data_IF_404123504324
#
_entry.id   IF_404123504324
#
_cell.length_a   1.000
_cell.length_b   1.000
_cell.length_c   1.000
_cell.angle_alpha   90.00
_cell.angle_beta   90.00
_cell.angle_gamma   90.00
#
_symmetry.space_group_name_H-M   'P 1'
#
loop_
_entity.id
_entity.type
_entity.pdbx_description
1 polymer ?
#
# COMPACT_ATOMS: atom_id res chain seq x y z
N UNK A 1 -15.77 22.41 2.76
CA UNK A 1 -14.68 21.21 2.60
C UNK A 1 -15.11 20.56 1.60
N UNK A 2 -14.61 20.49 0.61
CA UNK A 2 -14.89 19.56 -0.39
C UNK A 2 -13.97 18.35 -0.98
N UNK A 3 -14.64 16.96 -0.95
CA UNK A 3 -13.63 15.66 -0.91
C UNK A 3 -14.11 15.37 -2.26
N UNK A 4 -13.14 14.97 -2.90
CA UNK A 4 -13.67 14.22 -4.90
C UNK A 4 -12.11 13.79 -4.69
N UNK A 5 -12.72 12.31 -5.01
CA UNK A 5 -12.63 10.89 -5.44
C UNK A 5 -12.03 10.83 -6.98
N UNK A 6 -11.43 10.35 -7.59
CA UNK A 6 -11.01 10.28 -9.02
C UNK A 6 -10.20 8.49 -8.93
N UNK A 7 -11.17 8.09 -9.82
CA UNK A 7 -10.39 7.12 -10.55
C UNK A 7 -10.19 6.69 -12.00
N UNK A 8 -8.72 6.29 -11.93
CA UNK A 8 -7.99 6.59 -13.38
C UNK A 8 -8.63 5.54 -14.72
N UNK A 9 -9.06 4.60 -14.06
CA UNK A 9 -9.56 3.36 -14.24
C UNK A 9 -10.80 3.21 -15.03
N UNK A 10 -11.86 3.77 -14.32
CA UNK A 10 -12.69 3.88 -14.85
C UNK A 10 -13.49 5.79 -15.04
N UNK A 11 -12.65 6.39 -15.19
CA UNK A 11 -12.66 7.59 -15.22
C UNK A 11 -13.77 8.16 -14.16
N UNK A 12 -14.13 8.00 -13.63
CA UNK A 12 -15.22 8.35 -12.28
C UNK A 12 -14.40 9.70 -11.63
N UNK A 13 -15.59 10.44 -11.55
CA UNK A 13 -14.82 12.01 -10.58
C UNK A 13 -16.38 11.70 -9.66
N UNK A 14 -15.91 12.04 -8.59
CA UNK A 14 -17.41 11.61 -7.33
C UNK A 14 -16.47 12.50 -6.22
N UNK A 15 -17.85 13.21 -6.25
CA UNK A 15 -17.86 14.13 -4.86
C UNK A 15 -18.39 12.88 -3.58
N UNK A 16 -17.21 12.79 -3.05
CA UNK A 16 -17.16 12.07 -1.52
C UNK A 16 -18.13 12.68 0.14
N UNK A 17 -18.23 14.19 -0.37
CA UNK A 17 -17.99 14.86 0.79
C UNK A 17 -18.26 16.72 0.30
N UNK A 18 -19.64 17.06 0.73
CA UNK A 18 -19.36 18.73 0.88
C UNK A 18 -19.68 19.15 2.42
N UNK A 19 -18.74 19.27 3.05
CA UNK A 19 -19.63 20.34 4.75
C UNK A 19 -18.49 21.04 4.80
N UNK A 20 -19.36 22.18 5.97
CA UNK A 20 -18.70 23.20 6.19
C UNK A 20 -17.16 22.31 7.11
N UNK A 21 -16.33 23.30 7.21
CA UNK A 21 -14.68 23.13 7.94
C UNK A 21 -14.89 23.71 9.26
N UNK A 22 -14.48 22.73 10.02
CA UNK A 22 -14.24 23.19 11.01
C UNK A 22 -13.25 24.63 11.87
N UNK A 23 -14.50 25.62 12.43
CA UNK A 23 -13.52 26.95 12.56
C UNK A 23 -12.26 26.81 13.75
N UNK A 24 -12.18 25.57 14.26
CA UNK A 24 -10.98 25.24 14.57
C UNK A 24 -9.67 24.56 14.11
N UNK A 25 -8.40 25.07 14.13
CA UNK A 25 -7.56 24.17 13.81
C UNK A 25 -6.92 23.50 13.89
N UNK A 26 -6.87 22.94 15.24
CA UNK A 26 -6.54 22.16 15.88
C UNK A 26 -7.25 20.61 16.64
N UNK A 27 -8.36 20.64 15.73
CA UNK A 27 -9.04 19.56 15.91
C UNK A 27 -8.95 18.77 15.00
N UNK A 28 -8.22 17.41 14.77
CA UNK A 28 -8.50 16.65 13.62
C UNK A 28 -9.96 15.96 14.00
N UNK A 29 -10.02 16.23 12.74
CA UNK A 29 -11.76 15.62 12.27
C UNK A 29 -11.14 14.72 11.77
N UNK A 30 -12.11 13.18 11.50
CA UNK A 30 -12.08 12.01 10.86
C UNK A 30 -13.25 12.15 9.87
N UNK A 31 -12.83 11.49 8.68
CA UNK A 31 -13.92 11.61 7.76
C UNK A 31 -14.15 10.33 7.61
N UNK A 32 -15.58 9.69 8.04
CA UNK A 32 -15.25 8.58 7.33
C UNK A 32 -16.21 8.87 5.67
N UNK A 33 -15.81 8.47 4.46
CA UNK A 33 -16.43 8.26 3.07
C UNK A 33 -16.50 6.71 2.66
N UNK A 34 -17.71 6.35 2.39
CA UNK A 34 -18.19 5.35 1.66
C UNK A 34 -17.94 5.59 0.08
N UNK A 35 -17.06 4.85 -1.00
CA UNK A 35 -17.08 5.17 -1.90
C UNK A 35 -17.19 3.67 -2.73
N UNK A 36 -17.95 3.70 -3.30
CA UNK A 36 -18.64 2.33 -4.17
C UNK A 36 -17.85 1.93 -5.27
N UNK A 37 -17.54 0.63 -4.51
CA UNK A 37 -16.26 -0.80 -5.48
C UNK A 37 -16.80 -0.58 -6.73
N UNK A 38 -17.85 -0.64 -6.51
CA UNK A 38 -18.03 -0.87 -8.16
C UNK A 38 -17.78 0.09 -9.19
N UNK A 39 -17.19 1.21 -9.02
CA UNK A 39 -16.95 2.07 -9.78
C UNK A 39 -15.73 3.05 -9.49
N UNK A 40 -14.65 1.29 -8.81
CA UNK A 40 -13.20 2.16 -8.80
C UNK A 40 -12.74 1.12 -9.10
N UNK A 41 -11.41 1.43 -9.90
CA UNK A 41 -10.09 0.47 -10.02
C UNK A 41 -8.70 1.42 -10.27
N UNK A 42 -7.76 0.47 -10.57
CA UNK A 42 -6.16 1.41 -10.66
C UNK A 42 -6.08 2.30 -9.80
N UNK A 43 -5.84 3.25 -9.72
CA UNK A 43 -5.43 4.51 -9.15
C UNK A 43 -6.76 5.03 -8.47
N UNK A 44 -7.01 5.16 -7.27
CA UNK A 44 -7.76 6.25 -6.66
C UNK A 44 -6.68 7.16 -5.94
N UNK A 45 -7.44 8.72 -6.41
CA UNK A 45 -6.71 9.88 -6.03
C UNK A 45 -8.04 10.37 -5.33
N UNK A 46 -7.70 11.04 -4.04
CA UNK A 46 -8.58 11.79 -3.13
C UNK A 46 -8.08 13.26 -3.05
N UNK A 47 -8.74 14.16 -3.39
CA UNK A 47 -8.32 15.44 -3.39
C UNK A 47 -9.62 16.47 -2.63
N UNK A 48 -8.94 16.72 -1.57
CA UNK A 48 -9.54 17.89 -0.51
C UNK A 48 -9.26 19.20 -0.67
N UNK A 49 -10.40 20.07 -0.88
CA UNK A 49 -10.56 21.04 -1.48
C UNK A 49 -10.93 21.98 -0.04
N UNK A 50 -10.25 23.50 0.50
CA UNK A 50 -11.23 24.25 1.70
C UNK A 50 -11.55 25.23 0.65
N UNK A 51 -12.67 25.52 0.51
CA UNK A 51 -13.32 26.50 -0.58
C UNK A 51 -13.98 27.46 0.60
N UNK A 52 -14.15 28.88 -0.06
CA UNK A 52 -15.12 29.95 0.33
C UNK A 52 -16.09 29.84 -0.02
N UNK A 53 -17.09 29.65 1.30
CA UNK A 53 -18.89 29.45 0.37
C UNK A 53 -19.36 30.88 0.08
N UNK A 54 -18.82 31.71 1.63
CA UNK A 54 -19.42 33.19 1.46
C UNK A 54 -19.06 33.79 2.45
N UNK A 55 -18.26 34.86 2.39
CA UNK A 55 -17.53 35.68 3.43
C UNK A 55 -17.70 37.07 3.12
N UNK A 56 -18.68 37.68 4.37
CA UNK A 56 -18.21 39.35 4.33
C UNK A 56 -16.71 39.57 4.71
N UNK A 57 -15.69 40.06 3.69
CA UNK A 57 -14.52 40.55 3.61
C UNK A 57 -14.45 41.07 5.25
N UNK A 58 -13.17 40.40 5.64
CA UNK A 58 -12.79 41.04 6.72
C UNK A 58 -11.40 41.73 6.28
N UNK A 59 -10.83 41.98 5.62
CA UNK A 59 -9.57 42.16 5.05
C UNK A 59 -9.67 42.59 3.12
N UNK A 60 -8.96 43.41 3.04
CA UNK A 60 -8.84 43.74 1.41
C UNK A 60 -8.14 42.87 0.74
N UNK A 61 -7.43 41.47 1.24
CA UNK A 61 -6.61 40.75 0.86
C UNK A 61 -7.52 39.52 0.94
N UNK A 62 -8.56 39.61 1.49
CA UNK A 62 -8.88 38.03 1.59
C UNK A 62 -9.65 37.89 0.25
N UNK A 63 -9.95 36.36 0.35
CA UNK A 63 -10.39 35.74 -0.85
C UNK A 63 -11.95 36.28 -1.32
N UNK A 64 -12.62 36.84 -1.96
CA UNK A 64 -13.61 37.72 -2.55
C UNK A 64 -14.64 36.48 -3.17
N UNK A 65 -13.67 35.57 -3.83
CA UNK A 65 -15.04 35.16 -4.54
C UNK A 65 -15.55 33.68 -4.03
N UNK A 66 -16.76 33.19 -3.79
CA UNK A 66 -17.26 31.84 -3.86
C UNK A 66 -16.76 30.56 -5.04
N UNK A 67 -16.87 29.66 -3.91
CA UNK A 67 -15.22 29.20 -4.63
C UNK A 67 -13.98 29.01 -4.55
N UNK A 68 -13.36 30.26 -4.42
CA UNK A 68 -12.23 30.16 -4.40
C UNK A 68 -11.63 29.49 -3.14
N UNK A 69 -10.31 28.38 -3.98
CA UNK A 69 -9.84 27.40 -3.24
C UNK A 69 -8.76 27.91 -2.05
N UNK A 70 -8.86 27.87 -1.02
CA UNK A 70 -8.02 28.42 0.04
C UNK A 70 -6.60 27.41 0.24
N UNK A 71 -7.17 26.02 0.24
CA UNK A 71 -6.65 24.60 0.42
C UNK A 71 -6.56 23.81 -0.25
N UNK A 72 -5.90 23.43 -1.01
CA UNK A 72 -5.71 21.76 -1.85
C UNK A 72 -4.93 20.57 -1.29
N UNK A 73 -5.11 19.32 -0.67
CA UNK A 73 -4.50 18.49 -0.50
C UNK A 73 -4.64 17.30 -1.62
N UNK A 74 -3.87 16.39 -1.66
CA UNK A 74 -3.91 15.32 -2.91
C UNK A 74 -3.37 14.23 -2.02
N UNK A 75 -4.23 12.84 -1.98
CA UNK A 75 -3.83 11.32 -1.14
C UNK A 75 -4.31 10.81 -2.66
N UNK A 76 -3.28 9.15 -2.60
CA UNK A 76 -3.28 8.45 -3.84
C UNK A 76 -3.34 7.03 -3.39
N UNK A 77 -4.11 5.92 -3.52
CA UNK A 77 -4.90 4.84 -2.71
C UNK A 77 -4.78 4.08 -4.14
N UNK A 78 -3.79 3.20 -3.97
CA UNK A 78 -3.90 2.10 -5.40
C UNK A 78 -4.68 1.06 -4.90
N UNK A 79 -5.97 0.96 -5.63
CA UNK A 79 -6.97 -0.02 -6.11
C UNK A 79 -6.78 -1.32 -6.33
N UNK A 80 -6.27 -0.97 -7.74
CA UNK A 80 -5.63 -2.46 -8.27
C UNK A 80 -3.90 -2.09 -8.13
N UNK A 81 -2.43 -2.92 -7.89
CA UNK A 81 -1.67 -2.30 -7.91
C UNK A 81 -0.93 -2.10 -8.81
N UNK A 82 0.11 -0.58 -8.14
CA UNK A 82 0.65 -0.23 -8.64
C UNK A 82 1.38 -1.05 -9.98
N UNK A 83 1.72 0.10 -11.20
CA UNK A 83 1.73 -1.07 -12.36
C UNK A 83 3.06 -2.23 -12.25
N UNK A 84 2.87 -3.30 -12.56
CA UNK A 84 3.46 -5.02 -12.14
C UNK A 84 2.31 -5.47 -11.02
N UNK A 85 1.46 -6.02 -11.67
CA UNK A 85 0.71 -7.34 -10.85
C UNK A 85 2.16 -8.14 -9.90
N UNK A 86 2.04 -8.06 -8.55
CA UNK A 86 3.47 -8.68 -7.88
C UNK A 86 3.54 -10.21 -8.26
N UNK A 87 4.85 -9.94 -8.86
CA UNK A 87 5.17 -11.09 -9.75
C UNK A 87 4.67 -12.20 -9.43
N UNK A 88 4.24 -13.31 -9.83
CA UNK A 88 3.53 -14.27 -9.37
C UNK A 88 3.52 -15.60 -10.78
N UNK A 89 3.82 -16.73 -9.96
CA UNK A 89 3.60 -17.92 -10.80
C UNK A 89 2.95 -18.93 -10.20
N UNK A 90 2.55 -20.09 -10.84
CA UNK A 90 1.93 -21.15 -10.03
C UNK A 90 2.62 -22.35 -11.06
N UNK A 91 3.13 -23.17 -10.00
CA UNK A 91 3.96 -24.33 -10.42
C UNK A 91 3.41 -25.46 -8.98
N UNK A 92 3.89 -26.37 -9.59
CA UNK A 92 3.72 -27.81 -8.55
C UNK A 92 5.10 -28.10 -8.05
N UNK A 93 5.16 -27.92 -6.70
CA UNK A 93 6.26 -27.60 -5.80
C UNK A 93 6.83 -29.31 -5.53
N UNK A 94 5.90 -30.06 -5.87
CA UNK A 94 6.57 -31.66 -5.66
C UNK A 94 7.49 -31.89 -7.00
N UNK A 95 7.25 -31.08 -7.47
CA UNK A 95 8.10 -31.44 -8.77
C UNK A 95 9.52 -30.36 -8.97
N UNK A 96 8.92 -28.81 -8.96
CA UNK A 96 10.03 -27.88 -8.84
C UNK A 96 11.01 -27.66 -7.83
N UNK A 97 10.47 -27.65 -6.68
CA UNK A 97 10.86 -27.81 -4.63
C UNK A 97 11.09 -28.76 -3.67
N UNK A 98 11.73 -30.26 -4.23
CA UNK A 98 11.88 -30.98 -3.60
C UNK A 98 11.76 -30.88 -2.09
N UNK A 99 12.72 -29.98 -1.90
CA UNK A 99 12.75 -29.23 -0.44
C UNK A 99 11.72 -29.06 0.76
N UNK A 100 10.62 -28.54 -0.31
CA UNK A 100 9.84 -27.65 0.05
C UNK A 100 8.05 -28.00 -0.70
N UNK A 101 7.85 -29.51 -0.59
CA UNK A 101 7.21 -29.69 -1.18
C UNK A 101 5.73 -29.80 -0.78
N UNK A 102 5.29 -29.00 0.77
CA UNK A 102 3.94 -28.88 1.43
C UNK A 102 3.83 -27.27 1.82
N UNK A 103 5.01 -26.35 1.14
CA UNK A 103 4.71 -25.23 1.28
C UNK A 103 3.66 -25.02 0.58
N UNK A 104 2.68 -23.56 1.03
CA UNK A 104 1.93 -22.79 0.65
C UNK A 104 2.27 -22.19 -0.85
N UNK A 105 3.38 -21.61 -0.54
CA UNK A 105 3.97 -20.75 -1.22
C UNK A 105 5.07 -20.31 -0.99
N UNK A 106 6.39 -19.55 -1.84
CA UNK A 106 7.81 -19.23 -1.60
C UNK A 106 7.75 -18.01 -2.28
N UNK A 107 8.39 -16.63 -1.63
CA UNK A 107 8.80 -15.89 -2.26
C UNK A 107 10.65 -15.66 -2.37
N UNK A 108 11.02 -15.66 -3.69
CA UNK A 108 12.62 -16.14 -3.81
C UNK A 108 12.67 -14.39 -4.51
N UNK A 109 13.96 -14.28 -4.16
CA UNK A 109 14.43 -12.32 -4.16
C UNK A 109 15.90 -12.55 -4.47
N UNK A 110 16.27 -11.69 -5.63
CA UNK A 110 17.78 -11.62 -5.84
C UNK A 110 18.13 -10.19 -6.05
N UNK A 111 18.86 -9.56 -5.02
CA UNK A 111 19.34 -8.16 -4.61
C UNK A 111 20.44 -7.90 -4.68
N UNK A 112 21.33 -8.81 -5.41
CA UNK A 112 22.73 -8.90 -6.03
C UNK A 112 22.87 -7.17 -6.96
N UNK A 113 21.58 -6.94 -7.71
CA UNK A 113 21.30 -5.32 -7.78
C UNK A 113 20.29 -5.29 -7.57
N UNK A 114 20.56 -4.48 -6.60
CA UNK A 114 19.84 -3.21 -6.07
C UNK A 114 18.77 -2.26 -7.60
N UNK A 115 19.06 -1.91 -8.40
CA UNK A 115 18.95 -1.26 -9.68
C UNK A 115 17.76 -2.14 -10.73
N UNK A 116 17.72 -3.19 -10.33
CA UNK A 116 17.27 -4.41 -11.27
C UNK A 116 15.89 -3.93 -11.14
N UNK A 117 15.12 -4.31 -12.34
CA UNK A 117 13.54 -4.00 -11.77
C UNK A 117 12.95 -4.91 -10.88
N UNK A 118 12.23 -4.40 -10.05
CA UNK A 118 11.44 -5.42 -9.13
C UNK A 118 10.76 -6.84 -9.71
N UNK A 119 10.29 -6.55 -11.03
CA UNK A 119 9.18 -7.74 -11.62
C UNK A 119 10.10 -8.70 -11.63
N UNK A 120 11.61 -8.31 -11.93
CA UNK A 120 12.89 -9.60 -12.67
C UNK A 120 13.20 -9.93 -10.96
N UNK A 121 13.43 -9.42 -9.91
CA UNK A 121 14.05 -9.61 -8.78
C UNK A 121 13.27 -10.24 -7.96
N UNK A 122 11.94 -10.10 -8.14
CA UNK A 122 11.18 -10.67 -7.00
C UNK A 122 10.36 -11.68 -7.09
N UNK A 123 10.09 -13.23 -7.12
CA UNK A 123 9.11 -13.99 -7.62
C UNK A 123 8.14 -14.54 -6.29
N UNK A 124 6.66 -14.41 -6.40
CA UNK A 124 6.16 -15.55 -5.88
C UNK A 124 5.56 -16.83 -6.29
N UNK A 125 5.99 -17.89 -5.87
CA UNK A 125 5.87 -18.94 -6.65
C UNK A 125 4.67 -19.55 -5.79
N UNK A 126 3.03 -20.11 -6.27
CA UNK A 126 2.11 -20.93 -5.81
C UNK A 126 2.38 -21.70 -5.65
N UNK A 127 2.21 -22.77 -5.15
CA UNK A 127 1.86 -24.33 -5.10
C UNK A 127 0.58 -24.78 -5.25
N UNK A 128 0.46 -25.36 -6.60
CA UNK A 128 -0.49 -25.66 -7.10
C UNK A 128 -0.58 -27.62 -6.91
N UNK A 129 0.40 -28.04 -6.01
CA UNK A 129 -0.17 -29.26 -5.51
C UNK A 129 -0.84 -29.22 -4.16
N UNK A 130 -1.12 -27.98 -3.68
CA UNK A 130 -2.20 -27.87 -2.58
C UNK A 130 -3.12 -27.19 -2.83
N UNK A 131 -4.64 -28.36 -2.76
CA UNK A 131 -5.73 -27.90 -3.23
C UNK A 131 -6.68 -26.03 -2.96
N UNK A 132 -5.67 -25.67 -1.47
CA UNK A 132 -6.37 -24.22 -0.98
C UNK A 132 -5.51 -23.26 -1.97
N UNK A 133 -4.58 -23.56 -2.37
CA UNK A 133 -3.51 -22.88 -3.65
C UNK A 133 -4.62 -22.89 -5.33
N UNK A 134 -4.62 -24.12 -5.34
CA UNK A 134 -5.86 -24.58 -6.29
C UNK A 134 -7.16 -23.12 -6.55
N UNK A 135 -7.90 -23.64 -5.17
CA UNK A 135 -8.75 -22.89 -5.35
C UNK A 135 -8.70 -21.06 -5.26
N UNK A 136 -8.05 -21.21 -4.59
CA UNK A 136 -7.89 -19.36 -4.20
C UNK A 136 -7.46 -18.76 -5.70
N UNK A 137 -6.38 -19.70 -6.45
CA UNK A 137 -5.97 -18.92 -8.04
C UNK A 137 -7.30 -19.41 -9.19
N UNK A 138 -8.41 -20.36 -8.45
CA UNK A 138 -9.43 -19.88 -9.65
C UNK A 138 -10.54 -19.59 -9.31
N UNK A 139 -9.90 -18.08 -8.30
CA UNK A 139 -11.05 -16.99 -7.97
C UNK A 139 -12.00 -17.68 -7.38
N UNK A 140 -12.40 -18.70 -6.74
CA UNK A 140 -13.30 -18.67 -5.84
C UNK A 140 -13.65 -18.37 -4.62
N UNK A 141 -15.16 -17.05 -4.30
CA UNK A 141 -15.49 -16.49 -3.41
C UNK A 141 -15.29 -17.46 -2.39
N UNK A 142 -14.95 -17.27 -1.42
CA UNK A 142 -15.35 -18.14 0.08
C UNK A 142 -14.85 -17.27 0.94
N UNK A 143 -15.35 -17.43 2.43
CA UNK A 143 -14.51 -16.77 3.46
C UNK A 143 -13.21 -17.24 3.67
N UNK A 144 -12.92 -18.58 3.48
CA UNK A 144 -11.43 -19.25 3.64
C UNK A 144 -10.50 -18.81 2.91
N UNK A 145 -11.02 -18.49 1.34
CA UNK A 145 -10.32 -17.75 -0.02
C UNK A 145 -9.35 -16.52 0.89
N UNK A 146 -11.06 -15.60 1.08
CA UNK A 146 -10.33 -14.56 1.86
C UNK A 146 -9.20 -14.04 2.80
N UNK A 147 -9.78 -15.08 3.84
CA UNK A 147 -8.96 -15.46 5.02
C UNK A 147 -7.18 -15.89 4.59
N UNK A 148 -6.60 -16.46 3.73
CA UNK A 148 -5.96 -17.55 2.90
C UNK A 148 -5.29 -16.41 1.68
N UNK A 149 -5.82 -15.37 1.38
CA UNK A 149 -5.22 -14.35 0.59
C UNK A 149 -4.91 -13.09 1.71
N UNK A 150 -5.55 -13.29 3.02
CA UNK A 150 -5.35 -11.95 4.33
C UNK A 150 -3.98 -12.98 4.56
N UNK A 151 -3.68 -13.72 4.91
CA UNK A 151 -2.58 -14.69 5.52
C UNK A 151 -1.34 -14.60 4.49
N UNK A 152 -1.45 -14.75 3.18
CA UNK A 152 -0.52 -14.54 2.24
C UNK A 152 0.03 -13.21 1.98
N UNK A 153 -0.92 -12.26 2.09
CA UNK A 153 -0.49 -10.86 1.98
C UNK A 153 0.58 -10.16 3.17
N UNK A 154 -0.04 -11.10 4.26
CA UNK A 154 0.91 -10.78 5.76
C UNK A 154 2.08 -11.38 5.47
N UNK A 155 2.08 -12.37 5.07
CA UNK A 155 3.34 -13.10 4.85
C UNK A 155 4.13 -12.85 4.17
N UNK A 156 4.00 -12.74 2.75
CA UNK A 156 4.74 -12.01 1.59
C UNK A 156 5.36 -10.40 2.09
N UNK A 157 4.35 -9.48 2.63
CA UNK A 157 4.63 -8.16 3.29
C UNK A 157 5.89 -8.48 4.24
N UNK A 158 5.68 -9.21 5.16
CA UNK A 158 6.73 -9.60 5.98
C UNK A 158 8.12 -10.04 5.25
N UNK A 159 8.10 -11.13 4.68
CA UNK A 159 9.19 -11.46 4.14
C UNK A 159 10.07 -10.19 3.42
N UNK A 160 9.26 -9.79 3.04
CA UNK A 160 9.76 -8.07 1.71
C UNK A 160 10.71 -7.51 2.86
N UNK A 161 9.45 -6.97 3.81
CA UNK A 161 10.24 -5.96 5.08
C UNK A 161 11.49 -6.58 5.38
N UNK A 162 11.84 -7.89 5.85
CA UNK A 162 12.70 -8.41 6.47
C UNK A 162 14.21 -8.48 5.21
N UNK A 163 14.07 -8.56 4.06
CA UNK A 163 14.93 -8.39 3.18
C UNK A 163 15.06 -7.25 2.60
N UNK A 164 13.86 -6.13 2.83
CA UNK A 164 14.22 -4.89 2.63
C UNK A 164 15.45 -4.42 3.87
N UNK A 165 15.45 -4.48 5.20
CA UNK A 165 15.91 -4.00 6.35
C UNK A 165 17.12 -4.61 6.51
N UNK A 166 17.82 -6.19 5.93
CA UNK A 166 19.52 -6.74 5.85
C UNK A 166 20.25 -6.32 4.18
N UNK A 167 19.18 -5.03 4.01
CA UNK A 167 20.03 -4.85 2.79
C UNK A 167 20.47 -2.91 2.74
N UNK A 168 21.67 -2.88 2.65
CA UNK A 168 22.66 -1.31 2.80
C UNK A 168 21.91 -0.55 1.47
N UNK A 169 22.00 -1.32 0.79
CA UNK A 169 21.19 -0.63 -0.78
C UNK A 169 19.63 -0.21 -0.50
N UNK A 170 18.90 -0.73 0.23
CA UNK A 170 17.95 -0.40 0.15
C UNK A 170 17.77 0.92 1.28
N UNK A 171 17.91 0.53 2.48
CA UNK A 171 17.93 1.44 3.71
C UNK A 171 19.09 2.61 3.82
N UNK A 172 19.97 2.81 2.92
CA UNK A 172 20.71 4.24 2.18
C UNK A 172 20.14 4.89 1.17
N UNK A 173 19.04 4.32 0.33
CA UNK A 173 18.52 5.16 -0.67
C UNK A 173 16.88 5.49 -0.15
N UNK A 174 16.74 6.57 -0.45
CA UNK A 174 15.82 7.95 -0.28
C UNK A 174 14.35 7.25 -1.19
N UNK A 175 13.24 7.60 -0.48
CA UNK A 175 11.99 6.65 -0.82
C UNK A 175 11.08 7.58 -2.21
N UNK A 176 11.26 6.87 -3.36
CA UNK A 176 11.17 7.17 -4.58
C UNK A 176 9.85 6.14 -5.30
N UNK A 177 8.85 6.53 -5.53
CA UNK A 177 7.18 5.30 -5.94
C UNK A 177 7.44 5.62 -7.05
N UNK A 178 8.07 6.71 -7.95
CA UNK A 178 8.37 6.26 -9.68
C UNK A 178 9.44 5.03 -10.07
N UNK A 179 10.30 5.01 -9.00
CA UNK A 179 11.24 4.23 -9.42
C UNK A 179 10.75 2.65 -9.34
N UNK A 180 11.16 1.92 -10.22
CA UNK A 180 10.58 0.25 -10.33
C UNK A 180 11.79 -0.53 -9.86
N UNK A 181 12.76 0.09 -9.40
CA UNK A 181 13.71 -0.92 -9.01
C UNK A 181 13.36 -1.55 -7.55
N UNK A 182 13.91 -2.80 -7.58
CA UNK A 182 13.70 -3.62 -6.62
C UNK A 182 13.87 -2.57 -5.25
N UNK A 183 15.79 -1.70 -5.22
CA UNK A 183 15.67 -1.46 -3.69
C UNK A 183 14.31 0.40 -3.82
N UNK A 184 14.10 0.24 -4.67
CA UNK A 184 13.17 1.22 -4.49
C UNK A 184 11.81 1.56 -3.66
N UNK A 185 11.18 -0.20 -4.30
CA UNK A 185 9.84 -0.65 -4.57
C UNK A 185 10.28 -1.25 -2.54
N UNK A 186 11.02 -2.26 -2.11
CA UNK A 186 11.39 -2.12 -0.90
C UNK A 186 11.99 -1.02 0.18
N UNK A 187 12.32 -0.40 -0.47
CA UNK A 187 12.15 1.78 0.76
C UNK A 187 10.94 1.77 0.83
N UNK A 188 10.31 1.84 -0.30
CA UNK A 188 8.83 2.80 -0.14
C UNK A 188 7.85 1.73 0.37
N UNK A 189 8.15 0.05 0.60
CA UNK A 189 7.64 -0.73 1.49
C UNK A 189 7.55 -0.36 3.13
N UNK A 190 8.98 -0.07 3.72
CA UNK A 190 9.68 -0.25 4.77
C UNK A 190 8.83 1.64 5.07
N UNK A 191 8.93 2.53 4.21
CA UNK A 191 8.02 3.67 4.96
C UNK A 191 6.41 3.36 4.92
N UNK A 192 6.00 2.71 4.06
CA UNK A 192 4.49 2.55 4.21
C UNK A 192 4.29 1.95 5.53
N UNK A 193 4.99 1.12 5.98
CA UNK A 193 5.01 0.56 7.21
C UNK A 193 5.42 1.17 8.60
N UNK A 194 6.05 1.87 8.79
CA UNK A 194 6.50 2.41 9.51
C UNK A 194 7.02 4.24 8.93
N UNK A 195 5.40 5.03 8.72
CA UNK A 195 5.80 5.93 8.54
C UNK A 195 6.07 7.05 9.16
N UNK A 196 6.51 6.94 10.68
CA UNK A 196 6.82 8.01 11.64
C UNK A 196 8.33 7.68 11.90
N UNK A 197 9.06 6.00 11.07
CA UNK A 197 10.43 6.17 11.38
C UNK A 197 11.18 6.65 9.71
N UNK A 198 11.93 8.19 10.57
CA UNK A 198 12.85 8.88 9.13
C UNK A 198 13.97 7.93 9.01
N UNK A 199 14.57 7.52 9.64
CA UNK A 199 16.00 6.75 9.95
C UNK A 199 15.61 5.35 9.39
N UNK A 200 15.84 4.94 8.68
CA UNK A 200 15.35 3.00 8.40
C UNK A 200 16.62 2.40 8.79
N UNK A 201 17.44 2.97 9.44
CA UNK A 201 18.70 2.14 10.43
C UNK A 201 18.15 1.71 11.25
N UNK A 202 17.20 2.55 12.18
CA UNK A 202 16.84 2.11 13.11
C UNK A 202 15.63 0.43 13.11
N UNK A 203 14.94 0.43 11.87
CA UNK A 203 14.33 -0.85 11.55
C UNK A 203 15.47 -1.88 11.71
N UNK A 204 16.47 -1.75 11.04
CA UNK A 204 17.85 -3.46 11.22
C UNK A 204 18.07 -3.28 12.24
N UNK A 205 18.40 -2.45 13.40
CA UNK A 205 18.27 -2.36 14.56
C UNK A 205 17.13 -3.03 15.96
N UNK A 206 15.81 -2.60 15.29
CA UNK A 206 15.12 -3.21 15.39
C UNK A 206 14.92 -5.19 15.62
N UNK A 207 15.19 -5.45 13.99
CA UNK A 207 14.92 -6.72 13.92
C UNK A 207 16.31 -7.13 14.27
N UNK A 208 17.41 -6.83 14.38
CA UNK A 208 18.71 -7.35 15.14
C UNK A 208 18.43 -7.54 16.43
N UNK A 209 17.48 -6.79 17.32
CA UNK A 209 17.36 -6.66 19.02
C UNK A 209 15.76 -7.60 19.03
N UNK A 210 15.19 -7.33 18.59
CA UNK A 210 13.64 -7.65 18.90
C UNK A 210 13.06 -8.13 17.80
N UNK A 211 13.04 -9.29 17.15
CA UNK A 211 12.71 -9.82 15.30
C UNK A 211 11.08 -9.36 15.99
N UNK A 212 10.60 -10.18 17.18
CA UNK A 212 9.40 -10.63 17.04
C UNK A 212 8.35 -9.15 16.70
N UNK A 213 8.62 -8.02 17.79
CA UNK A 213 8.07 -6.72 17.77
C UNK A 213 8.47 -6.27 16.24
N UNK A 214 8.69 -6.22 15.68
CA UNK A 214 9.32 -5.76 14.15
C UNK A 214 8.35 -6.69 13.40
N UNK A 215 7.78 -8.39 13.50
CA UNK A 215 7.19 -8.83 12.64
C UNK A 215 6.03 -8.61 13.34
N UNK A 216 5.62 -8.58 15.05
CA UNK A 216 4.28 -8.44 15.51
C UNK A 216 3.88 -6.75 14.75
N UNK A 217 4.86 -5.73 14.48
CA UNK A 217 4.15 -4.42 13.97
C UNK A 217 4.02 -4.39 12.30
N UNK A 218 4.42 -5.69 11.60
CA UNK A 218 4.08 -5.86 10.50
C UNK A 218 2.40 -6.13 10.37
N UNK A 219 2.16 -7.20 11.15
CA UNK A 219 0.91 -8.04 10.97
C UNK A 219 0.30 -7.31 12.03
N UNK A 220 0.37 -6.13 12.85
CA UNK A 220 -0.92 -5.30 13.17
C UNK A 220 -1.34 -4.13 11.77
N UNK A 221 0.16 -4.04 11.37
CA UNK A 221 -0.58 -2.80 9.72
C UNK A 221 -1.11 -3.22 8.90
N UNK A 222 -0.73 -4.71 8.50
CA UNK A 222 -1.67 -5.54 7.33
C UNK A 222 -2.85 -6.45 7.80
N UNK A 223 -2.36 -6.87 8.85
CA UNK A 223 -3.56 -8.02 9.84
C UNK A 223 -4.72 -7.56 10.21
N UNK A 224 -4.84 -6.10 10.13
CA UNK A 224 -6.65 -5.44 10.65
C UNK A 224 -7.76 -6.14 9.06
N UNK A 225 -8.51 -7.53 9.67
CA UNK A 225 -9.55 -8.08 9.09
C UNK A 225 -10.78 -6.35 9.15
N UNK A 226 -11.00 -6.39 7.98
CA UNK A 226 -12.03 -5.33 7.91
C UNK A 226 -13.53 -6.24 7.48
#
# INVERSE_FOLDING_TARGET
MVVKAKSDSTKADILLLDAAAPADANVPVPLHLDVPGTELGGRLTLTTFILVDASVPLDPLAPHQRGSILWKHSAHVYLQGIGAQFPTDAEDFRRTRPDTPDALWQLDADLSDPEASFASAVRLSMNTSQPAIKRLLQGLHSPENKELQHLLDIDVTRQMAVLAVQSDAVLDREPDHEDPSVAAVLRCLLLQLWPQISDPHILRKLWDSEPSKFEAHVQSTRGKLS
#
